data_IF_655223087648
#
_entry.id   IF_655223087648
#
_cell.length_a   1.000
_cell.length_b   1.000
_cell.length_c   1.000
_cell.angle_alpha   90.00
_cell.angle_beta   90.00
_cell.angle_gamma   90.00
#
_symmetry.space_group_name_H-M   'P 1'
#
loop_
_entity.id
_entity.type
_entity.pdbx_description
1 polymer ?
#
# COMPACT_ATOMS: atom_id res chain seq x y z
N UNK A 1 6.92 6.83 -14.94
CA UNK A 1 5.78 6.92 -15.04
C UNK A 1 4.75 6.89 -13.47
N UNK A 2 3.60 7.48 -13.20
CA UNK A 2 2.83 7.75 -12.30
C UNK A 2 1.24 6.69 -12.82
N UNK A 3 0.77 6.28 -11.40
CA UNK A 3 -0.30 5.59 -11.92
C UNK A 3 -1.09 6.14 -10.58
N UNK A 4 -2.87 6.91 -11.02
CA UNK A 4 -3.84 7.24 -10.40
C UNK A 4 -5.11 6.51 -9.94
N UNK A 5 -5.16 5.81 -9.23
CA UNK A 5 -6.58 4.98 -8.89
C UNK A 5 -7.00 5.66 -7.58
N UNK A 6 -7.70 6.28 -7.90
CA UNK A 6 -9.06 7.10 -7.07
C UNK A 6 -10.37 7.18 -7.17
N UNK A 7 -10.98 6.79 -6.11
CA UNK A 7 -12.67 6.62 -6.16
C UNK A 7 -13.14 7.99 -5.68
N UNK A 8 -14.00 8.25 -6.79
CA UNK A 8 -14.89 9.79 -7.36
C UNK A 8 -15.38 9.97 -5.58
N UNK A 9 -15.63 11.21 -5.57
CA UNK A 9 -16.53 11.67 -3.87
C UNK A 9 -17.35 11.26 -3.59
N UNK A 10 -18.27 10.09 -4.16
CA UNK A 10 -19.84 9.38 -3.92
C UNK A 10 -19.25 8.05 -3.48
N UNK A 11 -17.88 7.95 -3.22
CA UNK A 11 -17.81 6.10 -2.78
C UNK A 11 -18.04 5.44 -4.03
N UNK A 12 -18.66 5.58 -5.44
CA UNK A 12 -18.25 4.66 -5.97
C UNK A 12 -17.45 4.63 -6.21
N UNK A 13 -17.60 3.03 -7.29
CA UNK A 13 -16.48 2.20 -7.23
C UNK A 13 -15.11 2.75 -7.94
N UNK A 14 -14.02 2.70 -8.03
CA UNK A 14 -12.21 3.18 -8.30
C UNK A 14 -13.20 3.45 -9.73
N UNK A 15 -12.32 4.25 -10.55
CA UNK A 15 -12.31 4.55 -12.02
C UNK A 15 -12.31 3.42 -12.84
N UNK A 16 -13.31 3.12 -13.70
CA UNK A 16 -13.37 1.95 -14.46
C UNK A 16 -12.29 1.73 -15.30
N UNK A 17 -11.36 2.37 -15.42
CA UNK A 17 -9.85 2.65 -16.11
C UNK A 17 -8.97 3.59 -15.32
N UNK A 18 -7.51 2.80 -14.96
CA UNK A 18 -7.03 3.93 -14.41
C UNK A 18 -6.41 5.15 -14.93
N UNK A 19 -5.79 5.99 -14.11
CA UNK A 19 -4.93 6.98 -15.16
C UNK A 19 -3.51 6.80 -15.03
N UNK A 20 -2.73 6.99 -16.32
CA UNK A 20 -1.52 6.80 -16.32
C UNK A 20 -0.80 8.29 -17.07
N UNK A 21 0.14 8.80 -16.29
CA UNK A 21 0.90 10.05 -16.16
C UNK A 21 2.13 9.73 -16.94
N UNK A 22 2.44 9.80 -18.11
CA UNK A 22 4.02 9.94 -18.65
C UNK A 22 4.79 11.10 -18.97
N UNK A 23 5.55 11.49 -17.91
CA UNK A 23 6.34 12.36 -17.48
C UNK A 23 6.93 12.63 -19.11
N UNK A 24 7.75 11.65 -19.65
CA UNK A 24 7.97 12.35 -20.57
C UNK A 24 7.99 13.17 -21.87
N UNK A 25 6.70 12.99 -22.18
CA UNK A 25 5.50 13.79 -23.15
C UNK A 25 4.79 14.43 -22.33
N UNK A 26 4.78 14.27 -21.55
CA UNK A 26 3.53 15.61 -20.46
C UNK A 26 2.03 14.82 -20.84
N UNK A 27 1.92 13.86 -20.94
CA UNK A 27 0.51 13.30 -21.25
C UNK A 27 0.03 12.27 -20.11
N UNK A 28 -1.07 12.59 -20.30
CA UNK A 28 -2.21 11.28 -19.28
C UNK A 28 -2.45 10.63 -20.58
N UNK A 29 -3.06 9.31 -19.91
CA UNK A 29 -3.53 8.56 -20.77
C UNK A 29 -4.41 7.38 -20.24
N UNK A 30 -5.43 6.49 -20.74
CA UNK A 30 -5.92 5.39 -19.81
C UNK A 30 -5.44 3.86 -20.16
N UNK A 31 -5.23 3.78 -18.82
CA UNK A 31 -5.10 2.12 -18.74
C UNK A 31 -6.24 1.02 -19.38
N UNK A 32 -5.82 -0.25 -19.11
CA UNK A 32 -7.09 -1.16 -19.49
C UNK A 32 -8.27 -1.12 -18.45
N UNK A 33 -9.44 -1.60 -18.86
CA UNK A 33 -10.75 -1.70 -17.79
C UNK A 33 -10.23 -2.60 -16.74
N UNK A 34 -10.53 -2.27 -15.43
CA UNK A 34 -10.52 -2.57 -14.36
C UNK A 34 -11.41 -4.14 -14.50
N UNK A 35 -11.32 -5.38 -14.34
CA UNK A 35 -12.42 -6.35 -14.39
C UNK A 35 -13.00 -5.94 -13.31
N UNK A 36 -13.07 -5.66 -12.01
CA UNK A 36 -13.79 -5.01 -11.30
C UNK A 36 -13.49 -3.68 -10.62
N UNK A 37 -13.86 -2.25 -10.59
CA UNK A 37 -13.83 -1.47 -10.35
C UNK A 37 -13.59 -1.47 -8.59
N UNK A 38 -12.68 -1.00 -8.33
CA UNK A 38 -12.45 -1.41 -6.46
C UNK A 38 -11.56 -0.50 -5.55
N UNK A 39 -12.42 -0.02 -4.64
CA UNK A 39 -12.00 0.56 -3.50
C UNK A 39 -11.10 -0.54 -2.54
N UNK A 40 -9.95 0.51 -1.93
CA UNK A 40 -9.18 -0.11 -0.41
C UNK A 40 -8.66 -1.03 -0.88
N UNK A 41 -7.63 -0.98 -1.75
CA UNK A 41 -6.70 -2.17 -2.96
C UNK A 41 -5.76 -1.35 -2.74
N UNK A 42 -4.63 -2.33 -2.33
CA UNK A 42 -2.99 -2.40 -2.24
C UNK A 42 -2.92 -2.31 -3.83
N UNK A 43 -1.58 -1.21 -4.26
CA UNK A 43 -1.02 -0.76 -5.11
C UNK A 43 0.71 -1.47 -5.22
N UNK A 44 0.74 -1.71 -6.22
CA UNK A 44 2.62 -1.66 -6.30
C UNK A 44 2.76 -1.46 -7.99
N UNK A 45 4.47 -1.26 -8.49
CA UNK A 45 4.65 -1.25 -9.67
C UNK A 45 5.93 -2.11 -9.29
N UNK A 46 6.36 -3.04 -10.12
CA UNK A 46 7.16 -3.92 -10.39
C UNK A 46 7.87 -4.54 -11.41
N UNK A 47 8.82 -3.74 -11.97
CA UNK A 47 9.67 -4.37 -13.55
C UNK A 47 8.86 -3.91 -14.52
N UNK A 48 8.47 -2.73 -14.87
CA UNK A 48 7.25 -2.17 -15.41
C UNK A 48 5.50 -3.14 -15.48
N UNK A 49 5.91 -3.85 -14.59
CA UNK A 49 4.20 -4.07 -14.26
C UNK A 49 3.55 -3.59 -13.12
N UNK A 50 1.98 -3.11 -12.80
CA UNK A 50 1.31 -2.82 -11.68
C UNK A 50 0.33 -4.27 -11.22
N UNK A 51 0.84 -3.88 -10.33
CA UNK A 51 -0.22 -4.86 -9.51
C UNK A 51 -1.52 -4.00 -8.52
N UNK A 52 -2.48 -4.64 -8.47
CA UNK A 52 -3.65 -4.37 -7.47
C UNK A 52 -4.05 -5.26 -7.34
N UNK A 53 -3.79 -5.41 -6.13
CA UNK A 53 -4.37 -6.82 -5.02
C UNK A 53 -5.72 -6.39 -3.89
N UNK A 54 -6.49 -7.07 -3.53
CA UNK A 54 -7.60 -7.13 -2.41
C UNK A 54 -8.56 -5.76 -2.78
N UNK A 55 -9.66 -5.44 -1.87
CA UNK A 55 -10.43 -3.85 -2.28
C UNK A 55 -11.88 -4.86 -1.88
N UNK A 56 -13.00 -3.74 -2.45
CA UNK A 56 -14.07 -4.03 -2.48
C UNK A 56 -14.74 -2.95 -3.59
N UNK A 57 -15.59 -3.67 -4.04
CA UNK A 57 -16.21 -3.26 -5.28
C UNK A 57 -17.73 -2.49 -5.17
N UNK A 58 -18.67 -2.58 -5.56
CA UNK A 58 -20.10 -1.75 -4.96
C UNK A 58 -20.70 -2.98 -3.56
N UNK A 59 -20.26 -3.97 -3.02
CA UNK A 59 -20.51 -4.87 -2.15
C UNK A 59 -18.99 -5.03 -2.02
N UNK A 60 -19.38 -5.93 -0.67
CA UNK A 60 -18.43 -7.23 -0.11
C UNK A 60 -18.39 -8.52 -1.09
N UNK A 61 -17.60 -8.83 -1.79
CA UNK A 61 -17.03 -9.92 -2.37
C UNK A 61 -15.68 -10.58 -1.66
N UNK A 62 -15.87 -12.04 -1.08
CA UNK A 62 -14.60 -12.62 -0.97
C UNK A 62 -13.41 -12.84 -1.83
N UNK A 63 -14.06 -13.13 -3.13
CA UNK A 63 -12.95 -13.73 -4.42
C UNK A 63 -12.30 -11.89 -4.42
N UNK A 64 -12.91 -11.05 -4.90
CA UNK A 64 -12.70 -9.29 -4.50
C UNK A 64 -11.68 -9.09 -3.72
N UNK A 65 -12.23 -9.43 -2.75
CA UNK A 65 -11.22 -9.30 -1.24
C UNK A 65 -9.82 -9.72 -1.28
N UNK A 66 -9.95 -11.04 -1.82
CA UNK A 66 -8.74 -12.17 -2.29
C UNK A 66 -7.66 -11.94 -3.66
N UNK A 67 -8.60 -10.85 -4.37
CA UNK A 67 -7.88 -10.66 -5.94
C UNK A 67 -6.54 -10.36 -5.83
N UNK A 68 -6.04 -10.69 -6.62
CA UNK A 68 -4.51 -10.11 -7.30
C UNK A 68 -4.45 -9.73 -8.96
N UNK A 69 -4.40 -9.45 -9.74
CA UNK A 69 -4.04 -8.58 -10.75
C UNK A 69 -2.99 -8.03 -10.90
N UNK A 70 -2.74 -7.89 -12.24
CA UNK A 70 -1.15 -7.42 -12.99
C UNK A 70 -1.86 -7.34 -14.33
N UNK A 71 -1.04 -5.77 -14.82
CA UNK A 71 -0.91 -5.35 -15.82
C UNK A 71 0.07 -5.03 -16.48
N UNK A 72 0.77 -5.91 -17.54
CA UNK A 72 2.27 -5.38 -18.51
C UNK A 72 2.05 -3.88 -18.98
N UNK A 73 2.29 -2.83 -18.39
CA UNK A 73 2.40 -1.81 -19.52
C UNK A 73 3.89 -1.89 -20.23
N UNK A 74 4.59 -2.40 -20.64
CA UNK A 74 5.78 -2.80 -21.77
C UNK A 74 4.83 -3.17 -22.99
N UNK A 75 3.60 -3.80 -22.84
CA UNK A 75 2.77 -4.49 -24.00
C UNK A 75 2.47 -2.96 -24.62
N UNK A 76 1.54 -3.31 -26.18
CA UNK A 76 0.96 -2.67 -26.83
C UNK A 76 -0.10 -1.83 -26.31
N UNK A 77 -0.18 -0.67 -26.12
CA UNK A 77 -1.94 -0.58 -25.78
C UNK A 77 -2.91 -0.96 -26.32
N UNK A 78 -3.02 -0.73 -27.39
CA UNK A 78 -3.94 -2.01 -28.32
C UNK A 78 -4.19 -3.13 -27.01
N UNK A 79 -3.16 -3.69 -26.53
CA UNK A 79 -3.19 -5.14 -25.67
C UNK A 79 -3.37 -5.50 -24.84
N UNK A 80 -3.50 -4.12 -24.05
CA UNK A 80 -3.48 -3.86 -22.39
C UNK A 80 -5.04 -4.97 -21.68
N UNK A 81 -4.73 -5.25 -20.88
CA UNK A 81 -5.15 -6.07 -20.29
C UNK A 81 -5.04 -6.18 -18.71
N UNK A 82 -5.84 -6.58 -17.94
CA UNK A 82 -5.48 -7.07 -16.26
C UNK A 82 -5.61 -8.88 -16.62
N UNK A 83 -4.73 -8.92 -15.94
CA UNK A 83 -4.12 -10.55 -15.61
C UNK A 83 -4.54 -11.06 -14.36
N UNK A 84 -5.08 -12.27 -14.43
CA UNK A 84 -5.61 -12.49 -13.07
C UNK A 84 -4.40 -13.53 -12.51
N UNK A 85 -4.10 -13.21 -11.18
CA UNK A 85 -3.09 -14.14 -10.37
C UNK A 85 -3.46 -14.52 -9.70
N UNK A 86 -3.11 -15.72 -8.73
CA UNK A 86 -3.37 -16.31 -7.87
C UNK A 86 -3.30 -15.52 -6.49
N UNK A 87 -4.83 -15.74 -5.72
CA UNK A 87 -5.45 -15.16 -5.32
C UNK A 87 -4.59 -15.17 -3.72
N UNK A 88 -4.68 -13.66 -2.70
CA UNK A 88 -4.18 -13.96 -1.78
C UNK A 88 -5.19 -14.66 -0.81
N UNK A 89 -4.45 -15.02 0.57
CA UNK A 89 -5.06 -16.58 1.57
C UNK A 89 -5.97 -15.73 2.19
N UNK A 90 -6.15 -14.68 2.38
CA UNK A 90 -6.99 -13.77 2.97
C UNK A 90 -7.40 -12.39 2.40
N UNK A 91 -8.38 -11.80 2.31
CA UNK A 91 -8.93 -10.05 1.81
C UNK A 91 -8.49 -9.87 2.56
N UNK A 92 -8.08 -8.88 2.43
CA UNK A 92 -6.91 -7.62 3.06
C UNK A 92 -6.92 -6.33 2.40
N UNK A 93 -8.46 -5.24 2.67
CA UNK A 93 -8.22 -4.07 1.91
C UNK A 93 -8.17 -3.38 3.62
N UNK A 94 -7.82 -2.25 3.57
CA UNK A 94 -7.40 -0.84 4.35
C UNK A 94 -8.41 0.12 3.74
N UNK A 95 -8.81 0.51 4.68
CA UNK A 95 -9.52 2.33 4.45
C UNK A 95 -8.55 3.20 4.21
N UNK A 96 -7.39 2.78 4.63
CA UNK A 96 -6.27 3.43 3.81
C UNK A 96 -5.26 2.90 2.98
N UNK A 97 -4.70 3.78 2.44
CA UNK A 97 -3.48 3.61 1.53
C UNK A 97 -2.25 2.81 1.83
N UNK A 98 -2.60 1.01 1.62
CA UNK A 98 -1.37 0.71 1.85
C UNK A 98 -0.13 -0.06 0.53
N UNK A 99 1.00 0.68 0.54
CA UNK A 99 1.83 0.13 -0.30
C UNK A 99 1.93 -1.13 -0.01
N UNK A 100 1.83 -1.96 -1.33
CA UNK A 100 2.33 -3.15 -1.24
C UNK A 100 3.84 -3.50 -2.24
N UNK A 101 4.56 -4.19 -1.26
CA UNK A 101 5.73 -4.32 -1.74
C UNK A 101 6.19 -5.48 -2.32
N UNK A 102 7.11 -5.98 -3.17
CA UNK A 102 7.50 -7.30 -3.68
C UNK A 102 8.41 -7.79 -2.92
N UNK A 103 8.58 -8.63 -1.97
CA UNK A 103 9.34 -9.77 -1.22
C UNK A 103 9.34 -11.02 -1.66
N UNK A 104 10.69 -11.43 -2.11
CA UNK A 104 11.37 -13.01 -2.41
C UNK A 104 10.05 -13.28 -3.30
N UNK A 105 9.17 -12.67 -4.18
CA UNK A 105 8.69 -13.11 -5.27
C UNK A 105 6.89 -13.31 -4.98
N UNK A 106 7.29 -12.42 -3.72
CA UNK A 106 5.42 -12.41 -2.89
C UNK A 106 5.29 -11.05 -3.21
N UNK A 107 3.61 -10.76 -3.13
CA UNK A 107 3.02 -8.83 -3.07
C UNK A 107 2.69 -9.00 -1.61
N UNK A 108 3.68 -8.33 -0.56
CA UNK A 108 3.31 -8.21 0.48
C UNK A 108 3.04 -6.18 0.90
N UNK A 109 2.25 -6.47 1.80
CA UNK A 109 2.08 -5.02 2.30
C UNK A 109 2.62 -5.08 3.42
N UNK A 110 3.54 -3.70 3.00
CA UNK A 110 4.85 -3.21 4.38
C UNK A 110 4.94 -3.70 5.65
N UNK A 111 3.82 -2.55 5.93
CA UNK A 111 3.11 -3.42 7.46
C UNK A 111 3.38 -4.82 7.76
N UNK A 112 2.49 -5.42 6.84
CA UNK A 112 2.53 -6.84 7.11
C UNK A 112 3.69 -8.01 7.12
N UNK A 113 4.70 -7.69 6.10
CA UNK A 113 6.48 -8.05 6.41
C UNK A 113 6.82 -7.49 7.87
N UNK A 114 6.52 -6.26 8.24
CA UNK A 114 7.11 -5.40 9.47
C UNK A 114 6.25 -7.00 10.97
N UNK A 115 5.16 -6.67 10.68
CA UNK A 115 4.78 -7.92 11.70
C UNK A 115 4.98 -9.33 11.67
N UNK A 116 5.50 -9.95 10.16
CA UNK A 116 5.72 -11.13 10.37
C UNK A 116 7.45 -11.20 10.56
N UNK A 117 7.96 -10.06 10.48
CA UNK A 117 9.59 -10.16 10.85
C UNK A 117 9.15 -9.97 12.64
N UNK A 118 8.62 -9.54 13.05
CA UNK A 118 8.21 -9.29 14.63
C UNK A 118 8.10 -10.60 15.43
N UNK A 119 6.87 -11.50 14.60
CA UNK A 119 6.44 -12.60 14.88
C UNK A 119 7.34 -13.58 14.85
N UNK A 120 8.60 -13.39 13.93
CA UNK A 120 9.38 -14.70 13.68
C UNK A 120 10.79 -14.25 14.91
N UNK A 121 10.73 -13.27 15.21
CA UNK A 121 11.61 -12.94 16.65
C UNK A 121 12.40 -11.94 16.05
N UNK A 122 12.95 -11.68 15.04
CA UNK A 122 13.93 -10.87 14.77
C UNK A 122 13.69 -9.51 15.42
N UNK A 123 12.82 -9.30 15.94
CA UNK A 123 12.72 -7.94 16.90
C UNK A 123 13.53 -8.06 18.45
N UNK A 124 13.08 -9.05 18.96
CA UNK A 124 12.90 -9.67 20.49
C UNK A 124 11.84 -9.52 20.75
N UNK A 125 12.15 -9.95 22.15
CA UNK A 125 10.76 -10.09 22.86
C UNK A 125 9.86 -9.16 23.13
N UNK A 126 10.71 -7.94 23.18
CA UNK A 126 9.88 -6.54 23.67
C UNK A 126 9.23 -6.37 23.03
N UNK A 127 9.14 -6.84 21.61
CA UNK A 127 8.43 -6.69 20.38
C UNK A 127 6.88 -7.62 20.29
N UNK A 128 7.36 -8.22 21.20
CA UNK A 128 6.19 -9.16 21.32
C UNK A 128 5.43 -9.49 22.40
N UNK A 129 5.72 -8.07 23.90
CA UNK A 129 4.90 -8.12 25.03
C UNK A 129 3.49 -7.72 24.72
N UNK A 130 3.37 -6.66 24.10
CA UNK A 130 2.51 -6.16 24.05
C UNK A 130 1.45 -5.95 22.82
N UNK A 131 0.57 -5.47 22.28
CA UNK A 131 0.00 -5.10 20.98
C UNK A 131 0.22 -3.74 20.67
N UNK A 132 0.80 -2.73 21.95
CA UNK A 132 1.07 -1.32 21.48
C UNK A 132 2.73 -1.63 21.35
N UNK A 133 3.51 -2.51 22.04
CA UNK A 133 4.92 -2.67 21.61
C UNK A 133 5.29 -3.32 20.26
N UNK A 134 4.24 -4.06 19.64
CA UNK A 134 4.14 -4.90 18.13
C UNK A 134 4.30 -3.49 16.95
N UNK A 135 3.51 -3.08 17.95
CA UNK A 135 3.07 -1.44 16.59
C UNK A 135 3.90 -0.80 16.82
N UNK A 136 5.00 -0.02 17.73
CA UNK A 136 5.76 1.08 18.09
C UNK A 136 7.43 -0.02 17.25
N UNK A 137 7.31 -1.46 17.39
CA UNK A 137 8.55 -1.99 16.78
C UNK A 137 7.82 -2.02 14.96
N UNK A 138 6.86 -2.04 14.62
CA UNK A 138 6.18 -2.21 13.51
C UNK A 138 6.48 -0.78 12.76
N UNK A 139 6.21 0.27 13.44
CA UNK A 139 6.30 1.66 13.09
C UNK A 139 7.74 1.87 12.35
N UNK A 140 8.63 1.65 13.65
CA UNK A 140 10.07 1.45 13.32
C UNK A 140 10.59 0.52 12.56
N UNK A 141 10.17 0.06 11.91
CA UNK A 141 10.32 -1.50 10.76
C UNK A 141 9.78 -0.71 9.66
N UNK A 142 8.50 0.02 9.55
CA UNK A 142 8.04 0.58 8.57
C UNK A 142 9.00 1.97 7.94
N UNK A 143 9.39 2.51 9.02
CA UNK A 143 10.98 3.29 8.73
C UNK A 143 11.40 4.18 9.97
N UNK A 144 12.45 3.66 10.28
CA UNK A 144 13.42 3.87 11.19
C UNK A 144 13.28 5.39 11.18
N UNK A 145 13.51 6.38 10.49
CA UNK A 145 13.91 7.44 10.19
C UNK A 145 12.74 8.70 10.60
N UNK A 146 11.70 7.79 10.10
CA UNK A 146 10.22 8.61 10.35
C UNK A 146 9.09 8.21 12.16
N UNK A 147 10.20 7.26 12.38
CA UNK A 147 9.77 6.46 13.92
C UNK A 147 10.95 7.44 14.95
N UNK A 148 12.20 7.61 14.77
CA UNK A 148 13.02 8.42 15.05
C UNK A 148 12.70 10.00 15.55
N UNK A 149 11.72 10.71 14.09
CA UNK A 149 11.20 11.53 14.53
C UNK A 149 10.13 12.03 15.17
N UNK A 150 9.41 11.23 15.19
CA UNK A 150 7.92 11.30 15.33
C UNK A 150 7.40 10.26 17.07
N UNK A 151 8.13 9.18 16.89
CA UNK A 151 7.80 8.51 18.23
C UNK A 151 8.88 8.01 19.23
N UNK A 152 10.17 8.20 18.62
CA UNK A 152 11.42 8.07 19.63
C UNK A 152 11.38 8.02 20.53
N UNK A 153 10.91 9.73 21.19
CA UNK A 153 10.76 10.42 22.43
C UNK A 153 9.96 9.95 23.32
N UNK A 154 8.77 9.74 22.65
CA UNK A 154 7.70 9.63 23.25
C UNK A 154 6.84 8.35 22.64
N UNK A 155 6.81 7.18 22.90
CA UNK A 155 6.46 5.60 22.08
C UNK A 155 4.62 5.72 22.16
N UNK A 156 4.13 4.91 21.63
CA UNK A 156 2.96 5.14 21.52
C UNK A 156 2.61 4.20 22.99
N UNK A 157 1.83 4.59 23.71
CA UNK A 157 0.67 4.06 25.03
C UNK A 157 0.07 3.23 25.24
N UNK A 158 -0.53 2.08 25.74
CA UNK A 158 -1.34 1.14 26.03
C UNK A 158 -2.72 2.37 25.70
N UNK A 159 -3.84 1.85 24.67
CA UNK A 159 -4.96 2.23 24.07
C UNK A 159 -4.96 3.89 23.91
N UNK A 160 -3.75 4.23 23.53
CA UNK A 160 -3.70 5.99 22.94
C UNK A 160 -3.93 5.81 21.36
N UNK A 161 -4.87 6.76 21.84
CA UNK A 161 -5.66 6.82 19.65
C UNK A 161 -4.60 8.54 19.38
N UNK A 162 -3.24 7.99 18.89
CA UNK A 162 -2.86 9.19 18.34
C UNK A 162 -2.94 9.45 16.35
N UNK A 163 -4.28 10.54 16.53
CA UNK A 163 -4.65 11.05 15.37
C UNK A 163 -3.17 12.13 14.30
N UNK A 164 -2.57 12.95 14.97
CA UNK A 164 -1.94 13.58 15.07
C UNK A 164 -0.36 13.12 14.42
N UNK A 165 0.10 12.72 15.22
CA UNK A 165 1.57 12.15 15.19
C UNK A 165 1.21 11.06 13.86
N UNK A 166 0.56 10.11 14.26
CA UNK A 166 -0.14 9.24 12.93
C UNK A 166 0.21 9.93 11.69
N UNK A 167 -0.55 11.58 11.68
CA UNK A 167 -0.87 11.57 9.80
C UNK A 167 1.31 12.49 9.90
N UNK A 168 1.73 12.89 10.84
CA UNK A 168 3.14 13.67 10.46
C UNK A 168 4.47 12.41 10.29
N UNK A 169 3.71 11.44 10.90
CA UNK A 169 4.64 9.89 10.21
C UNK A 169 3.91 9.60 8.97
N UNK A 170 3.08 9.83 8.22
CA UNK A 170 2.76 9.77 7.51
C UNK A 170 3.06 10.51 6.58
N UNK A 171 2.98 12.07 6.56
CA UNK A 171 3.91 12.52 5.97
C UNK A 171 5.34 12.41 5.72
N UNK A 172 5.82 12.47 6.76
CA UNK A 172 7.53 12.16 6.44
C UNK A 172 7.61 10.97 5.64
N UNK A 173 6.86 9.68 5.81
CA UNK A 173 6.87 8.59 4.63
C UNK A 173 7.23 9.01 3.66
N UNK A 174 6.31 10.00 3.68
CA UNK A 174 5.66 10.45 2.11
C UNK A 174 6.84 11.22 1.15
N UNK A 175 7.10 12.38 2.04
CA UNK A 175 8.36 12.94 1.98
C UNK A 175 9.79 12.14 1.40
N UNK A 176 10.21 10.79 2.60
CA UNK A 176 11.26 10.47 2.03
C UNK A 176 11.27 9.54 1.45
N UNK A 177 10.00 9.28 0.80
CA UNK A 177 9.90 8.18 -0.27
C UNK A 177 9.80 8.77 -1.66
N UNK A 178 9.78 10.44 -1.50
CA UNK A 178 9.64 11.53 -3.02
C UNK A 178 11.52 11.41 -3.03
N UNK A 179 12.36 11.16 -1.87
CA UNK A 179 13.66 11.81 -1.65
C UNK A 179 14.03 13.38 -1.41
N UNK A 180 12.84 13.92 -0.89
CA UNK A 180 12.78 15.23 -0.43
C UNK A 180 13.73 15.43 1.20
N UNK A 181 14.38 16.46 1.54
CA UNK A 181 14.75 16.89 2.76
C UNK A 181 13.76 16.82 3.41
N UNK A 182 13.79 15.91 4.64
CA UNK A 182 13.44 15.81 6.06
C UNK A 182 13.12 17.05 6.86
N UNK A 183 13.99 17.67 6.33
CA UNK A 183 14.34 19.20 7.30
C UNK A 183 14.24 20.30 6.85
N UNK A 184 13.00 20.75 7.14
CA UNK A 184 12.18 22.16 6.70
C UNK A 184 13.32 23.36 7.31
#
# INVERSE_FOLDING_TARGET
MVLIADTTHKFLPALERPLGFNPLCNEWFFGPPLPTPQRWCGTSSVNGNVYVASGIGSGYQGDVARSLEKWDVKEKACEWKWEKLAGLKDGRFSREVVDAIGYRGKLCMKKLQCYADIESGLWGEKCKATAVDKENCALQCLSPVCYERVYQSDPLDEGEKDSVRSQEYKYCMHKHSLGQSLDN
#
